data_IF_274651694413
#
_entry.id   IF_274651694413
#
_cell.length_a   1.000
_cell.length_b   1.000
_cell.length_c   1.000
_cell.angle_alpha   90.00
_cell.angle_beta   90.00
_cell.angle_gamma   90.00
#
_symmetry.space_group_name_H-M   'P 1'
#
loop_
_entity.id
_entity.type
_entity.pdbx_description
1 polymer ?
#
# COMPACT_ATOMS: atom_id res chain seq x y z
N UNK A 1 -48.36 44.93 1.84
CA UNK A 1 -48.20 43.59 1.33
C UNK A 1 -46.62 43.62 1.70
N UNK A 2 -45.79 42.54 2.51
CA UNK A 2 -44.60 42.07 2.31
C UNK A 2 -43.42 42.50 2.36
N UNK A 3 -42.54 42.58 3.06
CA UNK A 3 -42.01 41.48 3.75
C UNK A 3 -40.62 41.68 4.11
N UNK A 4 -40.38 41.83 5.90
CA UNK A 4 -39.73 42.18 6.61
C UNK A 4 -38.70 40.71 6.54
N UNK A 5 -37.37 40.92 6.25
CA UNK A 5 -36.55 39.84 6.36
C UNK A 5 -36.21 39.75 7.87
N UNK A 6 -36.24 38.22 8.13
CA UNK A 6 -36.26 38.33 9.61
C UNK A 6 -34.36 37.65 10.23
N UNK A 7 -34.22 38.42 10.79
CA UNK A 7 -33.00 37.77 11.20
C UNK A 7 -32.05 36.70 11.42
N UNK A 8 -33.20 35.70 11.51
CA UNK A 8 -33.10 34.00 11.01
C UNK A 8 -32.67 33.72 9.88
N UNK A 9 -32.60 34.43 8.88
CA UNK A 9 -32.14 33.98 6.86
C UNK A 9 -30.64 34.24 7.15
N UNK A 10 -29.81 34.90 8.32
CA UNK A 10 -28.30 35.43 8.03
C UNK A 10 -27.66 34.51 8.70
N UNK A 11 -28.40 33.39 10.13
CA UNK A 11 -27.54 32.26 10.36
C UNK A 11 -27.31 31.13 9.31
N UNK A 12 -27.86 31.52 7.82
CA UNK A 12 -27.08 30.57 6.55
C UNK A 12 -25.68 30.95 6.69
N UNK A 13 -24.83 30.60 7.26
CA UNK A 13 -23.94 30.79 7.28
C UNK A 13 -23.12 29.01 6.69
N UNK A 14 -23.02 29.07 4.84
CA UNK A 14 -22.27 27.93 4.82
C UNK A 14 -21.04 27.41 5.77
N UNK A 15 -21.41 25.99 6.06
CA UNK A 15 -20.69 25.09 6.72
C UNK A 15 -19.65 24.59 5.87
N UNK A 16 -18.49 25.42 5.79
CA UNK A 16 -17.09 25.55 4.77
C UNK A 16 -17.23 23.82 5.05
N UNK A 17 -17.24 22.97 3.79
CA UNK A 17 -16.33 21.53 3.64
C UNK A 17 -15.19 21.78 4.15
N UNK A 18 -14.96 21.78 6.01
CA UNK A 18 -13.50 21.46 6.14
C UNK A 18 -13.83 19.93 5.98
N UNK A 19 -12.83 19.01 5.64
CA UNK A 19 -12.75 17.36 4.95
C UNK A 19 -12.16 16.87 6.74
N UNK A 20 -13.05 16.80 7.16
CA UNK A 20 -12.50 16.29 8.85
C UNK A 20 -11.61 14.79 8.56
N UNK A 21 -11.02 15.10 8.32
CA UNK A 21 -9.51 13.90 8.26
C UNK A 21 -10.44 12.93 9.64
N UNK A 22 -10.87 11.72 9.43
CA UNK A 22 -11.11 10.98 10.53
C UNK A 22 -9.94 9.81 10.01
N UNK A 23 -9.89 9.29 11.17
CA UNK A 23 -8.64 8.40 11.64
C UNK A 23 -9.24 7.48 10.14
N UNK A 24 -10.70 6.62 10.30
CA UNK A 24 -11.10 5.97 9.44
C UNK A 24 -10.65 6.01 8.25
N UNK A 25 -10.84 7.41 7.49
CA UNK A 25 -10.20 7.84 6.45
C UNK A 25 -8.66 7.90 6.18
N UNK A 26 -8.03 8.19 6.94
CA UNK A 26 -6.53 8.15 7.30
C UNK A 26 -5.61 6.61 7.08
N UNK A 27 -6.91 5.91 7.92
CA UNK A 27 -6.01 4.23 7.56
C UNK A 27 -7.13 3.77 6.01
N UNK A 28 -7.94 4.40 5.55
CA UNK A 28 -8.21 3.86 4.06
C UNK A 28 -6.85 4.10 3.00
N UNK A 29 -6.35 6.00 3.33
CA UNK A 29 -5.48 6.28 2.60
C UNK A 29 -3.95 5.84 2.76
N UNK A 30 -3.48 5.45 3.65
CA UNK A 30 -2.91 4.52 3.87
C UNK A 30 -2.34 3.54 3.39
N UNK A 31 -3.72 2.76 3.94
CA UNK A 31 -3.48 1.04 3.26
C UNK A 31 -3.78 1.29 1.60
N UNK A 32 -4.18 2.16 1.06
CA UNK A 32 -4.27 2.08 -1.00
C UNK A 32 -2.97 2.67 -1.23
N UNK A 33 -2.35 3.85 -0.58
CA UNK A 33 -1.14 4.12 -1.15
C UNK A 33 -0.25 3.21 -0.92
N UNK A 34 0.37 2.37 0.58
CA UNK A 34 1.12 1.80 0.93
C UNK A 34 0.77 -0.18 0.33
N UNK A 35 -0.60 -0.13 -0.11
CA UNK A 35 -1.38 -1.48 -0.94
C UNK A 35 -0.62 -1.48 -1.63
N UNK A 36 -0.65 -0.45 -2.33
CA UNK A 36 -0.56 -0.43 -4.19
C UNK A 36 1.39 0.11 -4.28
N UNK A 37 2.32 0.59 -3.39
CA UNK A 37 3.25 0.68 -3.49
C UNK A 37 4.19 -0.67 -3.07
N UNK A 38 3.65 -1.45 -2.20
CA UNK A 38 4.44 -2.84 -1.52
C UNK A 38 3.97 -4.09 -2.74
N UNK A 39 2.66 -3.61 -3.16
CA UNK A 39 2.23 -4.54 -4.51
C UNK A 39 3.32 -4.44 -5.44
N UNK A 40 3.47 -3.15 -5.80
CA UNK A 40 4.36 -2.91 -7.12
C UNK A 40 6.33 -3.21 -6.89
N UNK A 41 6.20 -2.54 -5.61
CA UNK A 41 7.76 -3.22 -5.17
C UNK A 41 7.75 -4.57 -5.12
N UNK A 42 6.83 -5.53 -4.59
CA UNK A 42 7.06 -7.06 -4.90
C UNK A 42 6.73 -7.37 -6.00
N UNK A 43 5.82 -7.03 -6.94
CA UNK A 43 6.02 -7.59 -7.94
C UNK A 43 7.24 -7.61 -9.16
N UNK A 44 7.67 -6.13 -9.09
CA UNK A 44 9.26 -6.17 -9.36
C UNK A 44 10.36 -6.83 -8.78
N UNK A 45 10.08 -7.54 -7.77
CA UNK A 45 10.69 -8.37 -7.17
C UNK A 45 10.98 -9.89 -7.74
N UNK A 46 9.60 -9.92 -8.04
CA UNK A 46 9.06 -11.49 -8.60
C UNK A 46 9.55 -11.68 -9.65
N UNK A 47 9.52 -10.64 -10.70
CA UNK A 47 9.70 -10.61 -12.03
C UNK A 47 11.44 -11.19 -12.42
N UNK A 48 12.06 -10.85 -10.56
CA UNK A 48 13.68 -11.59 -10.88
C UNK A 48 14.04 -12.68 -10.65
N UNK A 49 12.68 -13.14 -11.08
CA UNK A 49 12.68 -15.01 -11.22
C UNK A 49 13.29 -15.04 -12.44
N UNK A 50 12.83 -14.18 -13.54
CA UNK A 50 13.58 -14.63 -14.73
C UNK A 50 15.12 -13.80 -14.45
N UNK A 51 16.03 -14.84 -15.16
CA UNK A 51 17.85 -14.89 -14.97
C UNK A 51 18.12 -13.69 -15.43
N UNK A 52 17.86 -13.10 -16.68
CA UNK A 52 17.99 -11.98 -17.32
C UNK A 52 17.51 -10.93 -16.64
N UNK A 53 16.19 -10.48 -16.41
CA UNK A 53 15.94 -9.74 -15.65
C UNK A 53 17.00 -9.32 -14.28
N UNK A 54 17.75 -11.08 -13.57
CA UNK A 54 17.96 -10.43 -12.38
C UNK A 54 19.60 -10.21 -12.79
N UNK A 55 19.76 -10.51 -13.83
CA UNK A 55 21.38 -10.40 -14.54
C UNK A 55 21.91 -8.45 -14.30
N UNK A 56 20.57 -8.14 -14.76
CA UNK A 56 20.76 -7.01 -14.82
C UNK A 56 20.58 -5.99 -13.82
N UNK A 57 19.44 -6.00 -12.41
CA UNK A 57 18.95 -5.92 -11.84
C UNK A 57 19.93 -5.36 -10.45
N UNK A 58 20.85 -5.62 -10.16
CA UNK A 58 22.12 -5.26 -9.77
C UNK A 58 22.66 -4.29 -9.34
N UNK A 59 22.70 -3.67 -11.15
CA UNK A 59 23.09 -2.40 -11.60
C UNK A 59 22.01 -0.79 -11.09
N UNK A 60 20.70 -1.48 -10.60
CA UNK A 60 20.14 -0.41 -10.03
C UNK A 60 19.86 -0.45 -8.81
N UNK A 61 20.02 -1.63 -7.85
CA UNK A 61 20.02 -1.68 -7.07
C UNK A 61 20.59 -2.26 -6.33
N UNK A 62 21.75 -2.08 -5.37
CA UNK A 62 23.12 -2.54 -5.17
C UNK A 62 22.99 -3.66 -4.11
N UNK A 63 21.90 -3.97 -3.30
CA UNK A 63 22.03 -4.60 -2.36
C UNK A 63 21.34 -5.86 -2.68
N UNK A 64 20.90 -6.42 -3.71
CA UNK A 64 20.48 -7.36 -4.78
C UNK A 64 21.54 -8.58 -4.96
N UNK A 65 22.57 -7.60 -5.25
CA UNK A 65 23.96 -8.49 -5.49
C UNK A 65 24.72 -9.42 -3.76
N UNK A 66 24.14 -8.65 -3.01
CA UNK A 66 24.52 -9.11 -1.63
C UNK A 66 23.62 -10.69 -0.79
N UNK A 67 22.69 -10.92 -1.71
CA UNK A 67 21.69 -11.86 -1.56
C UNK A 67 21.03 -12.71 -2.43
N UNK A 68 21.20 -13.79 -2.70
CA UNK A 68 20.43 -14.98 -2.97
C UNK A 68 19.53 -14.49 -4.66
N UNK A 69 19.44 -14.74 -5.34
CA UNK A 69 17.80 -14.53 -6.36
C UNK A 69 16.62 -15.42 -5.85
N UNK A 70 16.54 -16.84 -5.28
CA UNK A 70 15.28 -16.87 -4.45
C UNK A 70 15.39 -15.99 -3.25
N UNK A 71 15.74 -15.01 -2.51
CA UNK A 71 15.32 -14.47 -1.14
C UNK A 71 15.17 -13.64 -2.05
N UNK A 72 15.16 -12.58 -2.58
CA UNK A 72 14.59 -11.67 -3.29
C UNK A 72 13.21 -11.93 -3.87
N UNK A 73 12.94 -13.07 -4.84
CA UNK A 73 11.83 -13.38 -5.13
C UNK A 73 10.95 -13.88 -4.24
N UNK A 74 11.42 -14.43 -2.97
CA UNK A 74 10.90 -14.64 -1.73
C UNK A 74 10.07 -12.95 -0.78
N UNK A 75 10.94 -12.50 -1.12
CA UNK A 75 10.83 -11.01 -0.32
C UNK A 75 9.43 -10.37 -1.50
N UNK A 76 9.67 -10.69 -2.58
CA UNK A 76 8.71 -10.02 -4.11
C UNK A 76 7.24 -10.96 -3.24
N UNK A 77 7.21 -11.49 -3.41
CA UNK A 77 6.29 -12.61 -2.94
C UNK A 77 5.66 -12.08 -1.77
N UNK A 78 6.47 -11.45 -0.65
CA UNK A 78 6.08 -11.28 0.80
C UNK A 78 5.28 -9.99 0.69
N UNK A 79 5.66 -8.64 0.22
CA UNK A 79 5.18 -7.55 -0.34
C UNK A 79 4.14 -7.75 -1.53
N UNK A 80 3.70 -8.40 -2.19
CA UNK A 80 2.76 -8.56 -3.09
C UNK A 80 1.42 -9.18 -2.22
N UNK A 81 2.04 -9.89 -1.55
CA UNK A 81 0.96 -10.53 -0.50
C UNK A 81 0.46 -9.92 0.70
N UNK A 82 1.51 -8.72 1.01
CA UNK A 82 1.37 -7.72 1.99
C UNK A 82 0.59 -6.81 1.24
N UNK A 83 0.59 -6.37 0.35
CA UNK A 83 0.52 -5.05 -0.07
C UNK A 83 -1.04 -5.56 -0.68
N UNK A 84 -1.50 -6.48 -1.73
CA UNK A 84 -3.14 -6.91 -1.49
C UNK A 84 -3.78 -7.54 -0.23
N UNK A 85 -3.00 -7.85 0.74
CA UNK A 85 -3.57 -7.79 2.08
C UNK A 85 -4.23 -6.60 2.90
N UNK A 86 -3.67 -5.57 2.10
CA UNK A 86 -3.50 -4.39 3.02
C UNK A 86 -5.11 -3.36 2.70
N UNK A 87 -5.78 -4.20 1.09
CA UNK A 87 -6.84 -3.63 0.64
C UNK A 87 -7.67 -4.79 0.37
N UNK A 88 -7.40 -5.85 -0.14
CA UNK A 88 -8.20 -6.79 -0.41
C UNK A 88 -9.68 -6.97 0.42
N UNK A 89 -9.06 -7.59 1.50
CA UNK A 89 -9.94 -7.96 2.74
C UNK A 89 -10.99 -7.11 3.87
N UNK A 90 -10.19 -5.73 3.39
CA UNK A 90 -11.09 -4.68 3.81
C UNK A 90 -11.63 -4.28 3.38
N UNK A 91 -11.49 -4.35 1.50
CA UNK A 91 -12.36 -3.49 0.88
C UNK A 91 -13.57 -4.36 0.38
N UNK A 92 -13.10 -5.71 0.56
CA UNK A 92 -14.39 -6.83 0.26
C UNK A 92 -15.41 -7.17 1.42
N UNK A 93 -14.57 -6.78 2.83
CA UNK A 93 -15.48 -7.43 4.25
C UNK A 93 -15.10 -8.58 4.18
N UNK A 94 -14.15 -9.23 3.32
CA UNK A 94 -14.34 -10.86 3.72
C UNK A 94 -12.94 -11.19 4.21
N UNK A 95 -13.08 -11.49 5.67
CA UNK A 95 -12.04 -11.80 6.86
C UNK A 95 -11.74 -10.69 6.70
N UNK A 96 -11.80 -9.42 7.30
CA UNK A 96 -11.16 -7.80 7.01
C UNK A 96 -9.65 -8.15 8.07
N UNK A 97 -9.94 -9.33 9.32
CA UNK A 97 -8.68 -9.44 9.78
C UNK A 97 -7.24 -9.64 8.94
N UNK A 98 -7.66 -10.15 7.89
CA UNK A 98 -6.21 -10.56 7.28
C UNK A 98 -5.48 -8.92 7.01
N UNK A 99 -5.96 -7.70 6.87
CA UNK A 99 -5.72 -6.38 6.77
C UNK A 99 -4.29 -6.27 7.91
N UNK A 100 -4.64 -6.20 8.98
CA UNK A 100 -3.82 -6.02 9.95
C UNK A 100 -2.62 -6.77 10.03
N UNK A 101 -3.02 -8.37 10.07
CA UNK A 101 -1.80 -9.22 9.65
C UNK A 101 -0.49 -8.72 8.39
N UNK A 102 -1.69 -8.43 6.98
CA UNK A 102 -1.12 -8.17 6.20
C UNK A 102 0.28 -6.93 6.75
N UNK A 103 -0.33 -6.15 7.34
CA UNK A 103 0.15 -4.78 7.96
C UNK A 103 1.40 -5.13 8.31
N UNK A 104 1.24 -6.24 9.55
CA UNK A 104 2.14 -6.84 10.51
C UNK A 104 3.16 -7.12 9.84
N UNK A 105 3.15 -8.25 8.46
CA UNK A 105 3.57 -8.86 7.80
C UNK A 105 4.96 -7.64 7.35
N UNK A 106 4.17 -6.98 6.75
CA UNK A 106 4.84 -5.76 6.08
C UNK A 106 5.27 -5.01 7.03
N UNK A 107 5.36 -4.72 8.07
CA UNK A 107 6.24 -3.75 9.34
C UNK A 107 7.37 -5.10 9.51
N UNK A 108 6.94 -6.29 9.83
CA UNK A 108 8.45 -7.12 10.07
C UNK A 108 9.47 -7.25 8.64
N UNK A 109 9.26 -7.42 7.68
CA UNK A 109 9.80 -7.35 6.79
C UNK A 109 10.59 -6.13 6.36
N UNK A 110 10.28 -4.81 6.82
CA UNK A 110 10.70 -3.41 6.66
C UNK A 110 12.16 -3.65 7.84
N UNK A 111 11.37 -4.15 9.13
CA UNK A 111 12.42 -4.08 10.37
C UNK A 111 13.67 -5.32 9.76
N UNK A 112 13.13 -6.64 9.17
CA UNK A 112 13.94 -7.16 8.98
C UNK A 112 15.31 -6.67 7.73
N UNK A 113 14.50 -6.17 6.83
CA UNK A 113 15.31 -5.77 5.83
C UNK A 113 16.12 -3.76 6.21
N UNK A 114 15.66 -3.02 7.37
CA UNK A 114 16.48 -2.14 8.40
C UNK A 114 17.82 -2.93 8.87
N UNK A 115 17.87 -4.08 9.82
CA UNK A 115 18.52 -4.96 10.13
C UNK A 115 19.50 -5.08 9.13
N UNK A 116 19.53 -5.38 7.97
CA UNK A 116 20.28 -6.45 7.02
C UNK A 116 20.96 -5.08 6.31
N UNK A 117 20.63 -3.72 6.21
CA UNK A 117 20.94 -2.48 5.69
C UNK A 117 22.07 -1.88 6.87
N UNK A 118 21.97 -2.37 8.32
CA UNK A 118 22.28 -1.76 9.15
C UNK A 118 24.14 -2.34 9.22
N UNK A 119 23.33 -3.68 9.26
CA UNK A 119 24.76 -4.73 8.94
C UNK A 119 26.04 -4.68 8.03
N UNK A 120 25.47 -3.93 6.63
CA UNK A 120 26.26 -3.60 6.23
C UNK A 120 26.58 -2.27 5.47
N UNK A 121 26.61 -1.25 6.79
CA UNK A 121 27.09 0.46 6.61
C UNK A 121 25.92 1.26 5.94
N UNK A 122 24.96 0.32 5.20
CA UNK A 122 23.93 0.81 4.26
C UNK A 122 22.86 1.81 5.18
N UNK A 123 23.80 2.84 5.78
CA UNK A 123 22.31 3.64 6.68
C UNK A 123 21.50 5.05 5.56
N UNK A 124 22.04 4.68 4.89
CA UNK A 124 20.88 5.71 4.02
C UNK A 124 19.80 4.89 3.36
N UNK A 125 19.21 4.23 3.62
CA UNK A 125 18.65 3.02 3.00
C UNK A 125 17.51 2.67 4.76
N UNK A 126 17.54 3.01 5.86
CA UNK A 126 17.32 2.93 7.45
C UNK A 126 15.92 3.63 7.33
N UNK A 127 16.17 5.08 6.83
CA UNK A 127 14.91 5.84 7.15
C UNK A 127 13.75 5.13 6.25
N UNK A 128 14.43 4.82 5.23
CA UNK A 128 12.52 4.54 4.35
C UNK A 128 12.33 3.18 4.64
N UNK A 129 13.01 1.93 5.38
CA UNK A 129 12.59 1.34 6.14
C UNK A 129 11.68 1.48 7.27
N UNK A 130 12.18 2.39 8.16
CA UNK A 130 11.19 2.98 9.52
C UNK A 130 10.32 3.93 9.20
N UNK A 131 10.08 4.28 8.29
CA UNK A 131 8.92 5.28 7.15
C UNK A 131 8.16 3.70 6.81
N UNK A 132 8.60 3.27 6.07
CA UNK A 132 7.71 2.50 5.79
C UNK A 132 7.27 0.96 6.82
N UNK A 133 7.89 0.65 7.66
CA UNK A 133 7.69 -0.48 8.68
C UNK A 133 6.66 0.73 9.56
N UNK A 134 6.95 1.67 9.71
CA UNK A 134 6.48 2.33 11.00
C UNK A 134 5.15 2.53 10.68
N UNK A 135 4.66 3.42 9.27
CA UNK A 135 3.29 3.40 8.41
C UNK A 135 2.80 2.01 8.80
N UNK A 136 3.49 1.00 7.91
CA UNK A 136 2.73 -0.62 8.73
C UNK A 136 2.10 -0.58 9.78
N UNK A 137 2.72 -0.25 10.61
CA UNK A 137 2.54 -1.09 11.91
C UNK A 137 1.55 0.01 12.53
N UNK A 138 1.37 1.32 12.23
CA UNK A 138 0.32 2.16 12.35
C UNK A 138 -0.70 1.13 11.58
N UNK A 139 -0.65 0.96 10.56
CA UNK A 139 -1.78 0.38 9.59
C UNK A 139 -2.71 -0.73 10.61
N UNK A 140 -1.54 -1.52 11.14
CA UNK A 140 -1.79 -2.53 11.88
C UNK A 140 -2.62 -2.54 12.92
N UNK A 141 -1.91 -1.61 13.81
CA UNK A 141 -2.43 -0.94 15.28
C UNK A 141 -3.90 -0.51 14.79
N UNK A 142 -4.13 0.42 13.70
CA UNK A 142 -5.25 0.93 13.74
C UNK A 142 -6.35 0.04 13.47
N UNK A 143 -6.32 -0.93 12.44
CA UNK A 143 -6.82 -2.31 11.66
C UNK A 143 -7.43 -3.10 12.76
N UNK A 144 -6.79 -3.23 13.91
CA UNK A 144 -6.72 -4.35 15.06
C UNK A 144 -7.82 -3.68 16.00
N UNK A 145 -7.37 -2.64 16.61
CA UNK A 145 -7.61 -1.84 17.59
C UNK A 145 -8.81 -0.88 17.49
N UNK A 146 -8.01 0.28 16.73
CA UNK A 146 -8.69 1.44 17.03
C UNK A 146 -9.88 1.72 15.82
N UNK A 147 -9.80 0.57 14.67
CA UNK A 147 -11.20 1.12 13.74
C UNK A 147 -10.85 -0.16 13.13
N UNK A 148 -11.50 -1.02 13.55
CA UNK A 148 -11.57 -2.62 13.00
C UNK A 148 -13.18 -2.72 12.02
N UNK A 149 -12.26 -3.31 10.94
CA UNK A 149 -13.57 -3.34 9.53
C UNK A 149 -14.11 -4.23 9.56
N UNK A 150 -15.82 -4.28 10.27
CA UNK A 150 -17.17 -5.19 10.09
C UNK A 150 -16.98 -6.08 9.37
N UNK A 151 -17.02 -7.56 9.63
CA UNK A 151 -17.18 -8.32 8.50
C UNK A 151 -18.53 -7.94 7.54
N UNK A 152 -18.77 -8.41 6.05
CA UNK A 152 -20.05 -8.29 5.59
C UNK A 152 -20.12 -9.48 4.62
N UNK A 153 -21.48 -9.39 4.25
CA UNK A 153 -21.67 -10.58 3.28
C UNK A 153 -21.54 -10.34 1.97
N UNK A 154 -20.83 -11.35 1.33
CA UNK A 154 -20.90 -11.30 0.36
C UNK A 154 -21.74 -10.78 -1.27
N UNK A 155 -21.58 -9.89 -1.64
CA UNK A 155 -22.48 -9.56 -2.60
C UNK A 155 -21.58 -9.02 -3.76
N UNK A 156 -21.78 -9.97 -4.73
CA UNK A 156 -21.08 -10.27 -6.32
C UNK A 156 -20.96 -8.96 -6.73
N UNK A 157 -21.76 -7.80 -6.77
CA UNK A 157 -21.55 -6.42 -7.69
C UNK A 157 -20.11 -5.61 -6.34
N UNK A 158 -20.12 -5.61 -5.20
CA UNK A 158 -19.11 -5.26 -4.31
C UNK A 158 -17.78 -6.16 -4.68
N UNK A 159 -17.90 -7.18 -5.26
CA UNK A 159 -16.55 -7.78 -5.20
C UNK A 159 -15.90 -7.02 -7.14
N UNK A 160 -17.06 -6.68 -7.80
CA UNK A 160 -16.68 -6.79 -9.15
C UNK A 160 -16.16 -5.30 -9.07
N UNK A 161 -16.94 -4.10 -8.41
CA UNK A 161 -16.78 -2.98 -8.14
C UNK A 161 -15.28 -2.54 -7.64
N UNK A 162 -14.92 -3.32 -6.45
CA UNK A 162 -13.60 -3.70 -6.01
C UNK A 162 -12.66 -4.15 -6.74
N UNK A 163 -12.77 -4.78 -7.92
CA UNK A 163 -11.91 -5.28 -8.56
C UNK A 163 -11.41 -4.31 -9.69
N UNK A 164 -12.81 -4.12 -10.30
CA UNK A 164 -12.27 -2.96 -11.48
C UNK A 164 -11.44 -1.79 -11.08
N UNK A 165 -11.58 -1.20 -10.07
CA UNK A 165 -10.73 -0.29 -9.57
C UNK A 165 -9.20 -0.69 -9.22
N UNK A 166 -9.28 -1.55 -8.44
CA UNK A 166 -7.87 -2.05 -8.75
C UNK A 166 -7.26 -2.82 -9.58
N UNK A 167 -7.78 -3.16 -10.75
CA UNK A 167 -7.45 -3.33 -12.14
C UNK A 167 -6.93 -2.12 -13.02
N UNK A 168 -7.38 -1.29 -12.75
CA UNK A 168 -7.93 0.38 -13.46
C UNK A 168 -6.60 0.83 -12.92
N UNK A 169 -6.48 0.78 -11.90
CA UNK A 169 -5.07 1.75 -10.74
C UNK A 169 -3.62 1.09 -11.00
N UNK A 170 -4.15 -0.60 -10.96
CA UNK A 170 -2.62 -1.30 -11.54
C UNK A 170 -1.80 -1.08 -12.99
N UNK A 171 -3.24 -0.99 -13.77
CA UNK A 171 -3.05 -0.86 -15.33
C UNK A 171 -2.31 0.49 -15.18
N UNK A 172 -2.54 1.95 -14.10
CA UNK A 172 -2.34 2.57 -14.84
C UNK A 172 -0.60 3.37 -14.18
N UNK A 173 -0.17 2.58 -12.90
CA UNK A 173 1.19 2.14 -12.55
C UNK A 173 2.13 1.77 -12.93
N UNK A 174 1.67 0.17 -12.81
CA UNK A 174 2.74 -0.95 -14.04
C UNK A 174 2.55 -0.92 -15.46
N UNK A 175 1.59 -0.07 -16.51
CA UNK A 175 1.48 -0.19 -17.64
C UNK A 175 3.03 0.66 -17.88
N UNK A 176 3.21 2.15 -17.63
CA UNK A 176 4.27 2.73 -18.01
C UNK A 176 5.26 2.61 -17.34
N UNK A 177 5.41 1.81 -16.12
CA UNK A 177 6.87 1.45 -15.44
C UNK A 177 7.70 -0.05 -16.66
N UNK A 178 6.35 -1.15 -16.67
CA UNK A 178 6.87 -2.22 -17.22
C UNK A 178 7.27 -1.99 -18.91
N UNK A 179 6.82 -0.76 -19.25
CA UNK A 179 6.85 -0.44 -21.00
C UNK A 179 8.45 0.06 -21.33
N UNK A 180 8.55 0.94 -20.14
CA UNK A 180 9.99 1.57 -19.58
C UNK A 180 10.78 0.38 -19.79
N UNK A 181 10.72 -0.18 -18.97
CA UNK A 181 11.65 -1.30 -18.65
C UNK A 181 12.03 -2.24 -19.51
N UNK A 182 11.10 -2.21 -21.01
CA UNK A 182 11.08 -3.82 -21.72
C UNK A 182 11.72 -2.81 -22.80
N UNK A 183 11.51 -1.57 -23.10
CA UNK A 183 11.51 -0.82 -24.28
C UNK A 183 12.99 0.30 -24.13
N UNK A 184 13.20 0.75 -22.94
CA UNK A 184 14.72 1.53 -22.59
C UNK A 184 15.70 0.40 -23.24
N UNK A 185 16.36 0.86 -24.19
CA UNK A 185 17.81 0.36 -24.26
C UNK A 185 19.00 0.83 -23.06
N UNK A 186 19.54 0.36 -21.96
CA UNK A 186 20.55 0.86 -21.81
C UNK A 186 21.81 0.76 -22.32
#
# INVERSE_FOLDING_TARGET
MNHALTVKDIERQPKGLRARFTLNGALWALQALFGFFFAGSGFGKVLLYDGALYAAAPRAVAWYAAVSQALIVFIGICEVLGGVGLILPAMTRVRPKLTPLAAAGLTLTMILAAGFHITRGEYELVPANLLLGGVSAFVAVGRWKLRPVAPASITTSGVLKSIAVLVALALLTCAPTWYTMTHAQF
#
